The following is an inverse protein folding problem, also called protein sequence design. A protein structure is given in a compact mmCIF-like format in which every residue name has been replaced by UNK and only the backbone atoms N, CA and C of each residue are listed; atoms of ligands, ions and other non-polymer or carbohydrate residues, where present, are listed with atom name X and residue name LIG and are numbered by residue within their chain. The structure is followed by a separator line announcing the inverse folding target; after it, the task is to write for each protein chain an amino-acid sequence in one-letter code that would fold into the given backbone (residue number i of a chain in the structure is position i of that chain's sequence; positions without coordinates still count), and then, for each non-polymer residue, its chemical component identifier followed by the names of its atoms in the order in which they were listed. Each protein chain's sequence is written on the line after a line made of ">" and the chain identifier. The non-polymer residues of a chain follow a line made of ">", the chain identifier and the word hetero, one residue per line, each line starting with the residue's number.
data_IF_114091521052
#
_entry.id   IF_114091521052
#
_cell.length_a   1.000
_cell.length_b   1.000
_cell.length_c   1.000
_cell.angle_alpha   90.00
_cell.angle_beta   90.00
_cell.angle_gamma   90.00
#
_symmetry.space_group_name_H-M   'P 1'
#
loop_
_entity.id
_entity.type
_entity.pdbx_description
1 polymer ?
#
# COMPACT_ATOMS: atom_id res chain seq x y z
N UNK A 1 35.77 -47.69 -17.05
CA UNK A 1 34.29 -46.89 -17.95
C UNK A 1 33.59 -46.22 -16.47
N UNK A 2 34.41 -44.79 -16.64
CA UNK A 2 33.70 -43.69 -15.89
C UNK A 2 32.48 -43.14 -16.53
N UNK A 3 31.32 -43.38 -15.87
CA UNK A 3 30.19 -42.78 -16.00
C UNK A 3 30.14 -41.01 -15.10
N UNK A 4 30.45 -39.92 -15.75
CA UNK A 4 30.23 -38.60 -15.79
C UNK A 4 28.65 -38.90 -15.66
N UNK A 5 28.45 -38.33 -14.20
CA UNK A 5 27.10 -38.14 -14.02
C UNK A 5 27.59 -36.00 -14.10
N UNK A 6 27.17 -35.60 -15.12
CA UNK A 6 27.32 -34.53 -15.44
C UNK A 6 25.65 -33.87 -15.09
N UNK A 7 25.29 -33.67 -14.22
CA UNK A 7 24.48 -32.85 -13.47
C UNK A 7 24.37 -31.51 -13.79
N UNK A 8 23.51 -31.44 -14.95
CA UNK A 8 23.07 -29.71 -15.85
C UNK A 8 21.95 -28.81 -14.85
N UNK A 9 22.69 -29.01 -13.24
CA UNK A 9 21.59 -27.78 -12.31
C UNK A 9 22.02 -26.62 -13.59
N UNK A 10 21.48 -26.46 -14.42
CA UNK A 10 20.87 -24.87 -14.70
C UNK A 10 20.28 -24.10 -13.59
N UNK A 11 21.63 -23.54 -12.92
CA UNK A 11 21.40 -22.16 -11.83
C UNK A 11 20.69 -21.50 -12.48
N UNK A 12 19.20 -21.21 -12.62
CA UNK A 12 18.67 -19.92 -12.91
C UNK A 12 19.29 -19.10 -12.01
N UNK A 13 20.11 -18.37 -12.45
CA UNK A 13 20.89 -17.09 -11.76
C UNK A 13 19.48 -16.23 -12.37
N UNK A 14 18.72 -15.84 -11.28
CA UNK A 14 17.60 -14.90 -10.49
C UNK A 14 18.33 -13.35 -10.68
N UNK A 15 18.18 -12.79 -11.71
CA UNK A 15 19.16 -11.88 -11.97
C UNK A 15 18.38 -10.82 -11.21
N UNK A 16 19.60 -10.34 -10.48
CA UNK A 16 19.62 -9.58 -8.83
C UNK A 16 18.56 -8.41 -9.22
N UNK A 17 17.17 -8.60 -9.12
CA UNK A 17 16.20 -7.26 -8.89
C UNK A 17 16.82 -5.86 -8.65
N UNK A 18 16.64 -5.20 -9.20
CA UNK A 18 17.45 -3.84 -9.13
C UNK A 18 16.73 -3.46 -8.00
N UNK A 19 17.20 -3.35 -6.78
CA UNK A 19 16.87 -2.21 -5.51
C UNK A 19 15.60 -1.01 -5.53
N UNK A 20 14.43 -1.37 -5.03
CA UNK A 20 13.29 -0.65 -5.30
C UNK A 20 14.05 0.51 -4.20
N UNK A 21 13.99 1.51 -5.07
CA UNK A 21 14.57 3.36 -4.82
C UNK A 21 13.81 3.01 -3.43
N UNK A 22 14.24 3.30 -2.19
CA UNK A 22 13.21 3.77 -1.00
C UNK A 22 13.35 4.91 -0.70
N UNK A 23 12.26 5.02 -1.09
CA UNK A 23 11.39 7.24 -1.10
C UNK A 23 10.80 6.93 0.26
N UNK A 24 11.54 8.18 1.34
CA UNK A 24 10.72 7.89 2.45
C UNK A 24 9.08 8.99 2.32
N UNK A 25 8.33 8.09 2.95
CA UNK A 25 6.58 8.53 2.96
C UNK A 25 6.03 8.80 4.50
N UNK A 26 6.07 10.41 4.39
CA UNK A 26 5.64 11.25 5.12
C UNK A 26 3.77 11.26 4.88
N UNK A 27 3.65 10.17 6.43
CA UNK A 27 1.99 10.47 6.15
C UNK A 27 1.77 11.60 7.48
N UNK A 28 0.21 12.48 6.95
CA UNK A 28 0.04 13.78 7.83
C UNK A 28 -1.61 13.43 7.52
N UNK A 29 -2.45 14.14 8.53
CA UNK A 29 -3.85 14.11 8.30
C UNK A 29 -3.81 15.84 7.74
N UNK A 30 -4.99 15.99 7.01
CA UNK A 30 -5.57 17.65 7.28
C UNK A 30 -6.37 17.88 8.13
N UNK A 31 -5.90 18.51 9.31
CA UNK A 31 -6.75 18.94 10.26
C UNK A 31 -8.51 19.31 10.63
N UNK A 32 -9.02 19.22 8.89
CA UNK A 32 -10.22 19.51 8.74
C UNK A 32 -10.55 18.37 8.36
N UNK A 33 -11.46 18.01 9.95
CA UNK A 33 -12.41 16.79 9.77
C UNK A 33 -13.94 17.17 9.37
N UNK A 34 -13.86 16.53 8.23
CA UNK A 34 -15.60 16.86 7.25
C UNK A 34 -16.12 16.10 7.92
N UNK A 35 -17.17 16.54 8.40
CA UNK A 35 -18.17 16.04 9.04
C UNK A 35 -19.07 15.65 7.84
N UNK A 36 -19.46 14.70 7.45
CA UNK A 36 -20.57 14.15 6.11
C UNK A 36 -22.12 13.61 6.40
N UNK A 37 -22.85 14.64 6.75
CA UNK A 37 -24.34 14.78 7.20
C UNK A 37 -24.80 13.83 5.98
N UNK A 38 -25.89 12.51 6.88
CA UNK A 38 -26.45 12.15 6.14
C UNK A 38 -27.90 11.72 6.59
N UNK A 39 -28.56 11.83 5.68
CA UNK A 39 -30.46 12.03 5.97
C UNK A 39 -30.87 11.55 6.96
N UNK A 40 -29.88 9.85 7.07
CA UNK A 40 -30.63 8.77 7.58
C UNK A 40 -30.08 7.59 8.76
N UNK A 41 -29.02 8.29 8.77
CA UNK A 41 -27.78 7.48 9.08
C UNK A 41 -26.78 8.40 10.33
N UNK A 42 -26.04 8.42 11.58
CA UNK A 42 -25.08 9.00 11.56
C UNK A 42 -24.19 9.64 10.64
N UNK A 43 -23.78 10.59 11.22
CA UNK A 43 -22.83 11.41 10.37
C UNK A 43 -21.39 10.81 10.63
N UNK A 44 -20.67 10.58 9.61
CA UNK A 44 -19.63 10.11 9.41
C UNK A 44 -18.36 11.57 9.40
N UNK A 45 -17.53 11.12 10.34
CA UNK A 45 -16.11 12.37 10.49
C UNK A 45 -15.20 11.59 9.19
N UNK A 46 -15.08 12.56 8.40
CA UNK A 46 -14.11 12.01 6.87
C UNK A 46 -12.70 12.46 7.41
N UNK A 47 -11.34 11.59 7.46
CA UNK A 47 -10.16 11.88 7.63
C UNK A 47 -9.80 12.04 6.31
N UNK A 48 -9.05 13.25 5.66
CA UNK A 48 -7.90 12.92 4.80
C UNK A 48 -6.74 12.45 4.90
N UNK A 49 -6.29 11.47 4.73
CA UNK A 49 -4.75 10.51 4.92
C UNK A 49 -3.89 11.50 3.30
N UNK A 50 -2.89 12.00 4.10
CA UNK A 50 -1.61 12.56 2.86
C UNK A 50 -0.62 12.09 2.95
N UNK A 51 -0.37 11.17 1.77
CA UNK A 51 0.99 11.09 1.81
C UNK A 51 2.35 11.99 0.98
N UNK A 52 3.31 11.57 1.29
CA UNK A 52 3.78 12.93 0.97
C UNK A 52 5.29 11.79 0.80
N UNK A 53 6.07 11.59 -0.68
CA UNK A 53 6.96 10.96 -1.27
C UNK A 53 7.45 11.80 -2.56
N UNK A 54 8.55 11.93 -2.46
CA UNK A 54 9.57 12.47 -3.79
C UNK A 54 9.00 13.76 -3.36
N UNK A 55 8.80 14.66 -2.77
CA UNK A 55 8.41 16.17 -3.24
C UNK A 55 7.05 15.90 -3.57
N UNK A 56 6.21 15.28 -3.96
CA UNK A 56 5.03 14.95 -4.28
C UNK A 56 3.87 14.71 -3.47
N UNK A 57 2.77 15.34 -3.49
CA UNK A 57 1.71 15.18 -2.10
C UNK A 57 0.36 14.76 -2.79
N UNK A 58 0.12 13.01 -2.22
CA UNK A 58 -0.87 12.24 -2.46
C UNK A 58 -1.98 12.58 -1.76
N UNK A 59 -2.98 12.88 -1.37
CA UNK A 59 -4.27 13.45 -1.22
C UNK A 59 -5.66 12.03 -0.89
N UNK A 60 -5.43 11.21 -0.24
CA UNK A 60 -6.64 10.41 -0.30
C UNK A 60 -7.93 11.09 0.45
N UNK A 61 -8.96 11.25 -0.01
CA UNK A 61 -9.88 12.20 0.24
C UNK A 61 -11.18 11.39 0.36
N UNK A 62 -12.32 11.82 1.38
CA UNK A 62 -13.61 10.87 1.34
C UNK A 62 -13.79 9.51 1.78
N UNK A 63 -12.36 9.10 2.45
CA UNK A 63 -12.34 7.67 3.10
C UNK A 63 -12.84 7.93 4.76
N UNK A 64 -13.70 7.00 5.02
CA UNK A 64 -13.93 6.52 6.20
C UNK A 64 -13.17 5.82 7.02
N UNK A 65 -11.80 6.71 8.05
CA UNK A 65 -10.93 5.98 8.51
C UNK A 65 -11.31 5.73 9.77
N UNK A 66 -11.36 4.23 10.02
CA UNK A 66 -12.53 3.58 11.06
C UNK A 66 -12.26 2.64 11.49
N UNK A 67 -12.96 1.87 12.36
CA UNK A 67 -12.05 0.98 13.05
C UNK A 67 -12.22 -0.56 12.41
N UNK A 68 -12.69 -0.72 10.77
CA UNK A 68 -13.26 -1.79 10.16
C UNK A 68 -11.92 -1.42 9.23
N UNK A 69 -11.44 -0.38 8.78
CA UNK A 69 -10.58 -0.13 7.70
C UNK A 69 -9.04 -0.68 8.71
N UNK A 70 -9.24 -0.17 10.13
CA UNK A 70 -7.75 -0.43 10.64
C UNK A 70 -8.08 -1.82 10.72
N UNK A 71 -8.96 -2.57 10.92
CA UNK A 71 -9.04 -4.23 11.27
C UNK A 71 -8.63 -4.82 9.90
N UNK A 72 -9.48 -4.17 8.89
CA UNK A 72 -8.60 -4.75 7.67
C UNK A 72 -7.02 -5.22 7.29
N UNK A 73 -6.33 -3.77 7.78
CA UNK A 73 -4.98 -3.50 7.64
C UNK A 73 -4.40 -4.25 8.84
N UNK A 74 -4.89 -4.53 9.93
CA UNK A 74 -4.57 -5.39 11.09
C UNK A 74 -4.58 -6.96 10.16
N UNK A 75 -5.55 -7.53 10.02
CA UNK A 75 -5.44 -8.93 9.80
C UNK A 75 -5.71 -9.14 7.88
N UNK A 76 -5.37 -8.50 7.66
CA UNK A 76 -5.34 -8.81 5.63
C UNK A 76 -4.76 -7.73 4.98
N UNK A 77 -3.76 -6.98 5.33
CA UNK A 77 -2.72 -5.96 4.88
C UNK A 77 -2.96 -5.93 3.44
N UNK A 78 -2.95 -6.96 2.75
CA UNK A 78 -2.50 -7.33 1.33
C UNK A 78 -4.11 -6.77 0.44
N UNK A 79 -5.44 -7.13 1.56
CA UNK A 79 -6.45 -6.72 0.53
C UNK A 79 -6.73 -4.99 1.33
N UNK A 80 -5.41 -4.39 1.85
CA UNK A 80 -6.34 -2.78 2.45
C UNK A 80 -6.45 -2.10 0.75
N UNK A 81 -7.30 -0.92 0.81
CA UNK A 81 -7.29 -0.24 -0.04
C UNK A 81 -7.78 1.03 0.56
N UNK A 82 -7.30 2.47 0.10
CA UNK A 82 -8.06 3.66 0.09
C UNK A 82 -7.39 4.19 -1.13
N UNK A 83 -8.24 5.14 -1.22
CA UNK A 83 -9.09 6.27 -2.77
C UNK A 83 -9.67 5.32 -3.83
N UNK A 84 -10.81 6.27 -4.24
CA UNK A 84 -11.89 6.01 -5.05
C UNK A 84 -11.39 5.91 -6.40
N UNK A 85 -9.94 6.79 -6.30
CA UNK A 85 -9.10 6.60 -7.84
C UNK A 85 -7.61 6.75 -7.71
N UNK A 86 -6.98 6.78 -8.42
CA UNK A 86 -5.62 6.96 -8.76
C UNK A 86 -5.36 8.37 -7.99
N UNK A 87 -4.33 8.70 -7.17
CA UNK A 87 -3.73 7.43 -6.65
C UNK A 87 -3.73 6.71 -5.54
N UNK A 88 -3.87 5.82 -5.89
CA UNK A 88 -4.12 4.29 -4.47
C UNK A 88 -2.87 4.24 -3.16
N UNK A 89 -3.76 3.72 -2.05
CA UNK A 89 -2.76 3.40 -1.13
C UNK A 89 -3.42 1.97 -0.83
N UNK A 90 -2.65 0.97 -0.99
CA UNK A 90 -3.11 -0.34 -1.50
C UNK A 90 -1.96 -1.46 -0.72
N UNK A 91 -2.39 -2.58 -0.72
CA UNK A 91 -1.80 -4.11 -0.33
C UNK A 91 -2.02 -4.60 -1.80
N UNK A 92 -1.42 -5.74 -1.95
CA UNK A 92 -0.84 -6.56 -3.32
C UNK A 92 -1.69 -7.57 -3.52
N UNK A 93 -2.72 -7.76 -2.78
CA UNK A 93 -4.02 -8.97 -3.60
C UNK A 93 -4.73 -8.10 -4.47
N UNK A 94 -4.31 -7.47 -5.29
CA UNK A 94 -5.67 -7.28 -6.31
C UNK A 94 -5.26 -7.89 -7.83
N UNK A 95 -5.66 -9.10 -8.24
CA UNK A 95 -5.50 -10.03 -9.63
C UNK A 95 -6.17 -9.81 -10.69
N UNK A 96 -6.55 -9.15 -10.59
CA UNK A 96 -7.79 -8.30 -11.75
C UNK A 96 -7.83 -6.39 -11.76
N UNK A 97 -6.84 -6.03 -11.34
CA UNK A 97 -6.39 -4.78 -11.61
C UNK A 97 -4.96 -4.66 -12.04
N UNK A 98 -4.76 -3.31 -12.63
CA UNK A 98 -3.75 -2.29 -13.05
C UNK A 98 -2.70 -2.56 -12.25
N UNK A 99 -3.52 -2.46 -10.93
CA UNK A 99 -2.28 -2.60 -10.07
C UNK A 99 -1.20 -3.96 -9.63
N UNK A 100 -1.78 -5.18 -10.30
CA UNK A 100 -1.28 -6.34 -10.40
C UNK A 100 -0.18 -6.61 -10.99
N UNK A 101 -0.14 -5.52 -11.98
CA UNK A 101 0.81 -5.12 -13.41
C UNK A 101 2.31 -4.50 -12.73
N UNK A 102 1.92 -3.22 -12.24
CA UNK A 102 2.39 -2.76 -11.34
C UNK A 102 3.05 -3.02 -10.25
N UNK A 103 2.70 -4.22 -9.67
CA UNK A 103 2.99 -4.58 -8.67
C UNK A 103 4.35 -5.50 -9.29
N UNK A 104 4.21 -6.58 -10.22
CA UNK A 104 5.26 -7.43 -11.10
C UNK A 104 6.34 -6.61 -11.53
N UNK A 105 5.88 -5.63 -12.27
CA UNK A 105 6.82 -4.96 -13.33
C UNK A 105 7.58 -4.10 -12.20
N UNK A 106 7.29 -3.25 -10.83
CA UNK A 106 8.35 -3.07 -10.15
C UNK A 106 8.93 -4.03 -9.01
N UNK A 107 8.86 -5.69 -8.93
CA UNK A 107 9.31 -6.69 -7.85
C UNK A 107 8.57 -5.91 -6.51
N UNK A 108 7.44 -5.51 -6.09
CA UNK A 108 7.01 -5.09 -4.92
C UNK A 108 6.31 -6.31 -4.07
N UNK A 109 7.26 -6.56 -2.64
CA UNK A 109 7.18 -7.26 -1.96
C UNK A 109 5.73 -7.56 -1.68
N UNK A 110 5.47 -9.04 -2.01
CA UNK A 110 3.61 -9.09 -1.31
C UNK A 110 3.37 -8.98 -0.07
N UNK A 111 3.55 -8.89 0.67
CA UNK A 111 3.63 -8.10 2.26
C UNK A 111 3.58 -6.59 2.54
N UNK A 112 4.14 -6.09 1.84
CA UNK A 112 4.08 -4.35 1.57
C UNK A 112 2.52 -3.84 1.32
N UNK A 113 2.48 -2.33 1.62
CA UNK A 113 1.52 -1.45 0.72
C UNK A 113 1.91 -0.91 -0.08
N UNK A 114 1.83 -0.53 -0.76
CA UNK A 114 2.37 0.45 -2.48
C UNK A 114 1.14 1.75 -2.57
N UNK A 115 1.87 2.68 -2.33
CA UNK A 115 0.99 4.41 -3.27
C UNK A 115 1.18 4.05 -4.67
N UNK A 116 -0.07 4.15 -5.64
CA UNK A 116 -0.21 3.73 -7.18
C UNK A 116 -0.86 4.56 -7.52
N UNK A 117 -0.35 5.58 -8.81
CA UNK A 117 -1.33 5.68 -9.61
C UNK A 117 -1.89 5.14 -10.86
N UNK A 118 -2.07 3.83 -10.43
CA UNK A 118 -2.33 2.37 -11.44
C UNK A 118 -1.59 2.55 -13.07
N UNK A 119 -0.50 2.80 -12.91
CA UNK A 119 0.47 2.71 -13.73
C UNK A 119 2.32 2.85 -13.43
N UNK A 120 2.54 3.26 -12.15
CA UNK A 120 3.49 3.65 -11.40
C UNK A 120 3.63 2.92 -10.04
N UNK A 121 4.60 2.44 -9.67
CA UNK A 121 4.83 2.58 -7.95
C UNK A 121 5.67 4.23 -7.84
N UNK A 122 4.92 4.74 -7.08
CA UNK A 122 4.75 6.29 -6.38
C UNK A 122 5.91 5.94 -5.10
N UNK A 123 5.56 5.29 -4.21
CA UNK A 123 5.92 4.78 -2.71
C UNK A 123 5.49 3.35 -2.36
N UNK A 124 6.51 2.68 -1.46
CA UNK A 124 6.28 1.60 -0.88
C UNK A 124 6.19 1.76 0.69
N UNK A 125 5.60 1.09 1.32
CA UNK A 125 5.90 0.96 2.75
C UNK A 125 5.52 -0.85 2.99
N UNK A 126 7.12 -1.21 3.42
CA UNK A 126 7.21 -2.26 4.14
C UNK A 126 6.61 -2.94 5.33
N UNK A 127 6.37 -4.03 5.35
CA UNK A 127 5.57 -4.74 6.67
C UNK A 127 6.15 -4.78 7.61
N UNK A 128 7.73 -4.30 7.96
CA UNK A 128 7.46 -4.37 9.30
C UNK A 128 7.45 -2.07 9.70
N UNK A 129 6.86 -1.95 8.89
CA UNK A 129 6.35 -0.57 8.61
C UNK A 129 5.12 -0.43 8.47
N UNK A 130 4.40 -1.32 8.46
CA UNK A 130 2.59 -1.88 8.68
C UNK A 130 2.41 -1.14 10.22
N UNK A 131 2.88 -2.13 10.95
CA UNK A 131 2.79 -1.64 12.40
C UNK A 131 2.75 -0.57 13.43
N UNK A 132 3.24 0.74 12.67
CA UNK A 132 3.58 1.63 12.92
C UNK A 132 2.62 2.68 12.37
N UNK A 133 2.46 2.31 11.05
CA UNK A 133 1.26 3.17 10.24
C UNK A 133 0.17 2.71 11.05
N UNK A 134 -0.36 1.08 11.29
CA UNK A 134 -1.49 0.69 12.01
C UNK A 134 -1.74 1.95 13.17
N UNK A 135 -0.60 1.91 14.25
CA UNK A 135 -0.72 2.90 15.22
C UNK A 135 -0.76 3.85 15.41
N UNK A 136 -0.64 4.66 14.12
CA UNK A 136 -0.78 6.19 13.80
C UNK A 136 -2.39 6.31 13.56
N UNK A 137 -2.56 5.36 12.65
CA UNK A 137 -4.47 5.53 12.22
C UNK A 137 -5.14 5.15 13.42
N UNK A 138 -4.68 4.99 14.45
CA UNK A 138 -5.42 4.68 15.98
C UNK A 138 -5.13 6.06 16.94
N UNK A 139 -4.71 6.39 16.29
CA UNK A 139 -4.49 7.84 17.11
C UNK A 139 -5.09 8.72 16.66
N UNK A 140 -5.81 8.60 15.41
CA UNK A 140 -6.58 9.69 14.71
C UNK A 140 -8.36 9.39 15.11
N UNK A 141 -8.73 8.31 15.40
CA UNK A 141 -10.38 7.37 15.31
C UNK A 141 -10.90 7.52 16.81
N UNK A 142 -10.18 8.44 17.71
CA UNK A 142 -10.45 8.36 19.35
C UNK A 142 -11.64 8.84 19.15
#
# INVERSE_FOLDING_TARGET
>A
MKVNMESEQAAYQAKETEPLKLKEVYFKVKPEVNERKRLFRKPLYELTIVAEADGQVYEFAGYDVDNALISTLENNPSRFLVGDGPPFLCGTDWPDSGVSEVIKDHNVPLDALLITDGRTVLAVIYNNEIPAFIGWLKQLIK
#
